data_IF_242350888972
#
_entry.id   IF_242350888972
#
_cell.length_a   1.000
_cell.length_b   1.000
_cell.length_c   1.000
_cell.angle_alpha   90.00
_cell.angle_beta   90.00
_cell.angle_gamma   90.00
#
_symmetry.space_group_name_H-M   'P 1'
#
loop_
_entity.id
_entity.type
_entity.pdbx_description
1 polymer ?
#
# COMPACT_ATOMS: atom_id res chain seq x y z
N UNK A 1 -24.74 2.58 15.25
CA UNK A 1 -24.50 1.13 14.59
C UNK A 1 -25.23 1.53 13.01
N UNK A 2 -24.66 0.08 12.39
CA UNK A 2 -23.96 0.14 10.94
C UNK A 2 -24.62 -1.35 10.65
N UNK A 3 -25.76 -1.93 9.64
CA UNK A 3 -25.43 -3.15 9.16
C UNK A 3 -25.10 -3.62 8.35
N UNK A 4 -24.24 -4.33 8.26
CA UNK A 4 -23.51 -5.07 7.26
C UNK A 4 -24.05 -6.37 6.43
N UNK A 5 -24.90 -6.21 5.28
CA UNK A 5 -24.87 -7.53 4.29
C UNK A 5 -23.78 -7.35 3.11
N UNK A 6 -23.14 -8.86 3.93
CA UNK A 6 -22.18 -8.79 2.88
C UNK A 6 -22.01 -10.37 2.14
N UNK A 7 -21.60 -10.32 1.12
CA UNK A 7 -20.71 -11.54 0.32
C UNK A 7 -19.56 -12.40 0.54
N UNK A 8 -18.32 -11.18 1.62
CA UNK A 8 -17.28 -11.38 1.34
C UNK A 8 -16.83 -11.37 2.53
N UNK A 9 -15.34 -12.42 3.15
CA UNK A 9 -14.95 -12.22 4.02
C UNK A 9 -13.20 -12.79 3.84
N UNK A 10 -12.59 -12.36 4.72
CA UNK A 10 -11.10 -12.66 4.68
C UNK A 10 -10.85 -14.00 3.90
N UNK A 11 -10.19 -13.58 2.99
CA UNK A 11 -9.78 -14.67 2.18
C UNK A 11 -10.68 -14.60 1.47
N UNK A 12 -11.32 -14.18 1.04
CA UNK A 12 -12.85 -14.27 -0.50
C UNK A 12 -11.86 -13.83 -1.65
N UNK A 13 -12.14 -14.86 -2.58
CA UNK A 13 -11.47 -14.60 -3.81
C UNK A 13 -12.99 -13.68 -4.53
N UNK A 14 -12.68 -12.09 -5.51
CA UNK A 14 -13.08 -11.74 -5.85
C UNK A 14 -12.84 -11.82 -7.27
N UNK A 15 -13.93 -12.68 -7.89
CA UNK A 15 -14.05 -12.72 -9.52
C UNK A 15 -14.71 -11.79 -10.04
N UNK A 16 -14.81 -11.80 -12.16
CA UNK A 16 -15.33 -10.91 -12.52
C UNK A 16 -16.94 -11.30 -12.74
N UNK A 17 -17.42 -12.56 -12.39
CA UNK A 17 -18.01 -13.45 -13.38
C UNK A 17 -19.42 -13.61 -12.61
N UNK A 18 -19.16 -12.13 -11.45
CA UNK A 18 -20.82 -11.85 -10.82
C UNK A 18 -20.85 -10.48 -10.78
N UNK A 19 -21.87 -9.55 -10.54
CA UNK A 19 -22.13 -8.85 -10.39
C UNK A 19 -20.74 -7.81 -9.06
N UNK A 20 -20.31 -6.58 -8.98
CA UNK A 20 -19.60 -5.71 -8.49
C UNK A 20 -20.17 -5.39 -7.48
N UNK A 21 -20.80 -5.98 -6.64
CA UNK A 21 -21.21 -5.41 -5.51
C UNK A 21 -20.68 -6.06 -4.20
N UNK A 22 -20.20 -5.75 -3.67
CA UNK A 22 -19.07 -6.73 -2.56
C UNK A 22 -19.74 -6.59 -1.33
N UNK A 23 -20.73 -5.85 -1.10
CA UNK A 23 -21.26 -5.03 0.21
C UNK A 23 -22.34 -4.33 0.25
N UNK A 24 -23.18 -4.35 1.19
CA UNK A 24 -24.43 -3.53 1.27
C UNK A 24 -24.33 -2.89 2.83
N UNK A 25 -24.14 -1.82 2.92
CA UNK A 25 -23.94 -1.13 4.25
C UNK A 25 -25.02 -0.13 4.53
N UNK A 26 -25.73 -0.20 5.65
CA UNK A 26 -27.04 0.53 5.96
C UNK A 26 -26.69 1.03 7.38
N UNK A 27 -26.91 1.87 7.23
CA UNK A 27 -27.35 2.79 8.74
C UNK A 27 -28.80 3.70 8.91
N UNK A 28 -28.96 4.02 10.08
CA UNK A 28 -30.44 4.90 10.22
C UNK A 28 -30.02 6.14 11.23
N UNK A 29 -30.68 7.05 11.11
CA UNK A 29 -30.46 8.51 11.90
C UNK A 29 -31.97 9.30 11.91
N UNK A 30 -32.00 9.62 13.01
CA UNK A 30 -33.39 10.81 13.27
C UNK A 30 -32.80 11.75 11.82
N UNK A 31 -32.21 11.77 11.29
CA UNK A 31 -32.02 13.29 9.55
C UNK A 31 -31.20 12.58 9.19
N UNK A 32 -31.71 13.08 8.05
CA UNK A 32 -30.83 12.49 6.82
C UNK A 32 -29.28 12.61 6.87
N UNK A 33 -29.16 14.00 7.77
CA UNK A 33 -27.10 14.44 8.13
C UNK A 33 -26.92 13.19 8.83
N UNK A 34 -27.87 12.82 9.92
CA UNK A 34 -27.52 11.97 11.12
C UNK A 34 -26.91 10.19 10.45
N UNK A 35 -28.05 10.12 9.74
CA UNK A 35 -27.77 8.40 8.81
C UNK A 35 -26.71 8.87 7.76
N UNK A 36 -26.33 9.69 7.10
CA UNK A 36 -25.07 10.38 6.21
C UNK A 36 -23.68 10.20 6.58
N UNK A 37 -23.90 11.01 8.13
CA UNK A 37 -22.75 10.83 8.70
C UNK A 37 -22.35 9.59 9.13
N UNK A 38 -23.14 8.91 9.68
CA UNK A 38 -22.83 7.58 10.15
C UNK A 38 -22.32 6.69 9.24
N UNK A 39 -22.83 6.67 8.03
CA UNK A 39 -22.48 5.79 7.04
C UNK A 39 -21.13 6.09 6.59
N UNK A 40 -20.49 7.53 6.48
CA UNK A 40 -19.54 8.14 6.38
C UNK A 40 -18.89 7.24 7.60
N UNK A 41 -18.67 7.95 8.57
CA UNK A 41 -17.85 6.66 9.78
C UNK A 41 -17.66 6.08 9.62
N UNK A 42 -18.58 4.50 9.51
CA UNK A 42 -18.77 3.55 9.28
C UNK A 42 -17.86 3.09 7.83
N UNK A 43 -17.96 3.53 6.61
CA UNK A 43 -17.15 3.20 5.44
C UNK A 43 -15.73 3.96 6.07
N UNK A 44 -15.90 5.42 6.39
CA UNK A 44 -14.02 5.28 6.95
C UNK A 44 -13.15 4.37 8.09
N UNK A 45 -14.07 3.76 8.51
CA UNK A 45 -13.75 3.18 9.75
C UNK A 45 -13.01 1.64 9.08
N UNK A 46 -13.40 1.61 8.01
CA UNK A 46 -13.44 0.05 7.14
C UNK A 46 -12.19 -0.52 6.40
N UNK A 47 -11.65 -1.19 6.87
CA UNK A 47 -10.22 -2.04 6.26
C UNK A 47 -10.45 -2.79 5.02
N UNK A 48 -10.44 -2.85 4.08
CA UNK A 48 -10.51 -3.99 3.03
C UNK A 48 -8.69 -3.53 2.46
N UNK A 49 -8.21 -4.37 2.39
CA UNK A 49 -7.10 -4.95 1.52
C UNK A 49 -7.45 -5.79 0.48
N UNK A 50 -6.22 -5.85 -0.45
CA UNK A 50 -6.48 -7.05 -1.70
C UNK A 50 -7.33 -6.69 -2.77
N UNK A 51 -8.04 -5.66 -2.79
CA UNK A 51 -9.58 -5.47 -3.77
C UNK A 51 -9.54 -3.88 -3.89
N UNK A 52 -9.59 -3.04 -5.15
CA UNK A 52 -9.95 -1.50 -5.37
C UNK A 52 -11.40 -1.56 -4.69
N UNK A 53 -11.79 -0.92 -3.97
CA UNK A 53 -13.00 -0.39 -3.76
C UNK A 53 -13.27 0.85 -4.19
N UNK A 54 -14.94 1.53 -4.17
CA UNK A 54 -15.30 2.22 -4.22
C UNK A 54 -15.58 3.71 -2.93
N UNK A 55 -14.98 2.78 -1.98
CA UNK A 55 -15.29 3.77 -0.70
C UNK A 55 -15.11 5.16 -0.83
N UNK A 56 -13.87 5.50 -0.88
CA UNK A 56 -13.66 6.66 -0.80
C UNK A 56 -14.50 7.68 -1.47
N UNK A 57 -14.89 7.24 -2.38
CA UNK A 57 -15.97 8.08 -3.68
C UNK A 57 -17.44 7.65 -3.46
N UNK A 58 -17.73 6.75 -2.15
CA UNK A 58 -18.62 6.82 -1.49
C UNK A 58 -18.89 7.60 -0.28
N UNK A 59 -17.81 7.91 0.05
CA UNK A 59 -17.62 8.66 1.77
C UNK A 59 -17.26 10.17 1.05
N UNK A 60 -16.91 10.35 0.41
CA UNK A 60 -16.53 11.69 -0.53
C UNK A 60 -18.13 12.27 -1.04
N UNK A 61 -18.79 10.95 -1.40
CA UNK A 61 -20.59 11.71 -1.90
C UNK A 61 -21.42 12.21 -0.87
N UNK A 62 -20.99 11.05 0.61
CA UNK A 62 -22.34 11.62 1.67
C UNK A 62 -21.79 12.34 2.58
N UNK A 63 -20.20 13.14 2.60
CA UNK A 63 -19.87 14.50 2.89
C UNK A 63 -20.17 15.30 2.26
N UNK A 64 -20.59 15.61 1.04
CA UNK A 64 -21.21 16.40 0.30
C UNK A 64 -21.98 17.17 0.69
N UNK A 65 -22.01 18.44 0.21
CA UNK A 65 -23.06 19.46 0.98
C UNK A 65 -24.47 19.07 0.28
N UNK A 66 -24.52 19.05 -0.93
CA UNK A 66 -25.38 18.49 -1.70
C UNK A 66 -26.53 17.34 -1.66
N UNK A 67 -25.35 16.15 -1.61
CA UNK A 67 -26.28 15.75 -0.56
C UNK A 67 -27.00 14.99 0.79
N UNK A 68 -25.93 15.74 1.19
CA UNK A 68 -26.77 16.47 2.80
C UNK A 68 -28.23 16.95 2.84
N UNK A 69 -28.29 17.83 1.63
CA UNK A 69 -29.22 18.80 1.48
C UNK A 69 -30.45 17.77 0.79
N UNK A 70 -30.30 17.07 0.36
CA UNK A 70 -30.94 16.02 -0.37
C UNK A 70 -31.04 16.24 -2.02
N UNK A 71 -29.81 17.61 -2.36
CA UNK A 71 -30.39 17.83 -3.66
C UNK A 71 -29.47 16.47 -4.72
N UNK A 72 -30.03 15.33 -4.79
CA UNK A 72 -29.98 14.09 -4.80
C UNK A 72 -30.79 13.71 -6.43
N UNK A 73 -30.42 14.85 -7.42
CA UNK A 73 -31.06 14.85 -8.50
C UNK A 73 -30.40 13.26 -9.23
N UNK A 74 -30.34 13.04 -10.86
CA UNK A 74 -29.93 11.90 -11.17
C UNK A 74 -28.51 12.64 -12.19
N UNK A 75 -28.00 14.07 -11.91
CA UNK A 75 -26.73 14.58 -12.51
C UNK A 75 -26.08 14.83 -11.25
N UNK A 76 -26.33 14.10 -10.30
CA UNK A 76 -25.52 14.39 -9.11
C UNK A 76 -24.46 14.37 -8.83
N UNK A 77 -24.12 13.25 -9.25
CA UNK A 77 -22.45 12.36 -9.74
C UNK A 77 -21.96 13.47 -10.43
N UNK A 78 -22.09 14.43 -11.75
CA UNK A 78 -21.70 15.00 -12.67
C UNK A 78 -21.67 16.15 -11.91
N UNK A 79 -22.08 16.69 -11.44
CA UNK A 79 -22.46 18.08 -10.88
C UNK A 79 -21.72 18.34 -9.23
N UNK A 80 -21.80 17.36 -8.57
CA UNK A 80 -20.90 17.36 -6.94
C UNK A 80 -19.22 16.74 -7.43
N UNK A 81 -19.07 16.14 -8.73
CA UNK A 81 -17.74 15.19 -8.78
C UNK A 81 -16.95 14.90 -7.39
N UNK A 82 -17.71 13.85 -7.07
CA UNK A 82 -16.62 13.47 -5.82
C UNK A 82 -15.58 12.44 -5.94
N UNK A 83 -14.22 12.76 -5.11
CA UNK A 83 -13.33 12.70 -4.95
C UNK A 83 -13.64 10.50 -5.38
N UNK A 84 -12.63 10.38 -6.11
CA UNK A 84 -12.76 8.76 -6.24
C UNK A 84 -11.97 8.15 -5.77
N UNK A 85 -10.41 8.65 -4.94
CA UNK A 85 -9.59 8.02 -3.94
C UNK A 85 -8.74 9.04 -3.14
N UNK A 86 -8.64 8.91 -2.44
CA UNK A 86 -7.64 9.54 -1.01
C UNK A 86 -6.31 9.24 -1.90
N UNK A 87 -5.54 10.41 -2.12
CA UNK A 87 -4.13 10.28 -2.06
C UNK A 87 -3.63 10.67 -1.24
N UNK A 88 -3.08 10.20 -0.54
CA UNK A 88 -2.20 10.48 0.62
C UNK A 88 -0.47 11.74 0.37
N UNK A 89 -0.40 12.75 1.08
CA UNK A 89 0.59 13.49 0.72
C UNK A 89 0.86 14.44 1.86
N UNK A 90 1.88 14.82 2.36
CA UNK A 90 2.89 15.71 3.47
C UNK A 90 2.36 14.41 4.68
N UNK A 91 2.50 15.22 5.93
CA UNK A 91 2.52 14.38 7.07
C UNK A 91 1.26 13.26 7.01
N UNK A 92 0.34 13.12 6.12
CA UNK A 92 -0.75 11.64 6.21
C UNK A 92 0.37 10.49 5.73
N UNK A 93 1.26 10.91 4.28
CA UNK A 93 1.86 10.04 3.66
C UNK A 93 3.50 9.27 4.98
N UNK A 94 3.77 10.42 5.33
CA UNK A 94 5.17 10.20 6.27
C UNK A 94 4.31 9.56 7.39
N UNK A 95 3.01 9.87 7.89
CA UNK A 95 2.94 9.04 9.35
C UNK A 95 2.24 7.32 8.60
N UNK A 96 1.96 7.47 7.68
CA UNK A 96 1.54 5.91 6.57
C UNK A 96 2.75 5.23 6.91
N UNK A 97 3.51 5.71 6.04
CA UNK A 97 4.94 5.31 5.77
C UNK A 97 5.66 4.64 6.91
N UNK A 98 5.69 5.89 7.66
CA UNK A 98 6.64 5.31 9.29
C UNK A 98 6.15 3.98 9.95
N UNK A 99 4.30 4.50 10.26
CA UNK A 99 3.82 3.04 10.81
C UNK A 99 4.14 1.72 10.04
N UNK A 100 4.16 1.90 8.62
CA UNK A 100 4.33 0.47 7.74
C UNK A 100 5.64 0.22 8.20
N UNK A 101 6.38 1.26 7.78
CA UNK A 101 8.47 0.52 8.36
C UNK A 101 8.33 0.12 9.58
N UNK A 102 7.59 0.81 10.94
CA UNK A 102 7.74 -0.04 11.81
C UNK A 102 7.02 -0.78 12.56
N UNK A 103 6.11 -1.33 11.64
CA UNK A 103 5.19 -2.60 11.98
C UNK A 103 5.93 -3.64 11.37
N UNK A 104 6.85 -3.74 10.34
CA UNK A 104 7.63 -4.86 9.23
C UNK A 104 9.06 -4.57 10.05
N UNK A 105 9.72 -3.72 11.18
CA UNK A 105 10.59 -3.75 12.37
C UNK A 105 9.97 -4.84 13.22
N UNK A 106 9.14 -4.20 13.47
CA UNK A 106 8.17 -5.08 14.66
C UNK A 106 8.06 -6.77 14.00
N UNK A 107 7.73 -7.10 12.90
CA UNK A 107 7.61 -8.04 12.41
C UNK A 107 8.61 -9.42 11.92
N UNK A 108 9.84 -8.12 11.80
CA UNK A 108 11.05 -9.13 11.48
C UNK A 108 11.80 -9.05 12.91
N UNK A 109 11.43 -8.46 13.67
CA UNK A 109 11.63 -9.10 15.16
C UNK A 109 11.27 -9.75 15.93
N UNK A 110 9.68 -9.83 15.58
CA UNK A 110 9.13 -10.90 16.51
C UNK A 110 9.51 -12.38 15.85
N UNK A 111 10.26 -12.42 14.29
CA UNK A 111 10.13 -13.49 13.32
C UNK A 111 11.71 -13.52 13.82
N UNK A 112 12.53 -13.15 14.40
CA UNK A 112 14.16 -13.67 14.50
C UNK A 112 14.60 -14.74 15.85
N UNK A 113 14.96 -16.03 14.90
CA UNK A 113 15.00 -16.86 15.33
C UNK A 113 16.34 -16.82 16.84
N UNK A 114 17.15 -15.74 16.30
CA UNK A 114 18.40 -15.29 17.18
C UNK A 114 18.43 -13.98 17.72
N UNK A 115 19.32 -13.78 18.88
CA UNK A 115 19.53 -12.75 20.17
C UNK A 115 17.98 -11.50 19.98
N UNK A 116 16.60 -12.38 20.55
CA UNK A 116 15.79 -11.61 20.61
C UNK A 116 15.71 -10.61 22.07
N UNK A 117 16.81 -11.14 22.87
CA UNK A 117 16.92 -10.49 24.27
C UNK A 117 17.73 -9.04 24.00
N UNK A 118 18.74 -8.85 22.57
CA UNK A 118 19.36 -8.06 21.83
C UNK A 118 18.46 -6.26 21.92
N UNK A 119 18.96 -5.49 22.18
CA UNK A 119 17.79 -4.26 21.50
C UNK A 119 17.86 -3.76 20.39
N UNK A 120 16.63 -3.87 19.42
CA UNK A 120 16.98 -3.49 18.15
C UNK A 120 18.42 -2.95 17.53
N UNK A 121 18.93 -2.92 16.92
CA UNK A 121 19.72 -1.75 16.09
C UNK A 121 21.06 -1.70 16.92
N UNK A 122 21.18 -2.77 18.38
CA UNK A 122 22.28 -2.67 18.92
C UNK A 122 23.48 -2.86 18.10
N UNK A 123 24.68 -2.31 18.14
CA UNK A 123 26.21 -2.20 17.30
C UNK A 123 26.80 -1.92 18.61
N UNK A 124 28.30 -2.39 18.22
CA UNK A 124 29.28 -2.36 18.78
C UNK A 124 30.10 -0.46 17.92
N UNK A 125 29.51 -0.59 16.85
CA UNK A 125 29.93 0.78 15.81
C UNK A 125 28.86 1.52 15.72
N UNK A 126 29.28 2.66 15.14
CA UNK A 126 28.46 3.39 14.58
C UNK A 126 27.39 2.91 13.05
N UNK A 127 26.84 2.81 12.94
CA UNK A 127 26.13 2.19 11.68
C UNK A 127 25.18 3.40 11.07
N UNK A 128 24.90 3.40 9.75
CA UNK A 128 24.17 4.14 9.15
C UNK A 128 22.54 3.51 9.66
N UNK A 129 21.74 4.07 9.52
CA UNK A 129 20.04 3.89 9.61
C UNK A 129 19.69 2.89 8.87
N UNK A 130 18.96 2.16 9.80
CA UNK A 130 17.88 1.22 8.99
C UNK A 130 17.37 1.69 7.65
N UNK A 131 17.22 1.22 6.69
CA UNK A 131 16.27 1.46 5.49
C UNK A 131 15.06 0.59 5.25
N UNK A 132 13.95 0.90 5.10
CA UNK A 132 13.15 0.35 4.24
C UNK A 132 12.42 1.25 3.21
N UNK A 133 12.39 0.60 1.89
CA UNK A 133 11.85 1.12 0.91
C UNK A 133 10.67 0.68 0.12
N UNK A 134 9.72 1.36 0.38
CA UNK A 134 8.01 1.03 -0.06
C UNK A 134 7.48 2.08 -1.70
N UNK A 135 6.94 0.98 -2.23
CA UNK A 135 6.61 2.09 -3.34
C UNK A 135 5.18 2.54 -3.13
N UNK A 136 4.41 3.86 -3.03
CA UNK A 136 3.35 4.85 -3.30
C UNK A 136 2.65 5.08 -4.25
N UNK A 137 1.54 4.43 -5.10
CA UNK A 137 1.02 5.15 -6.50
C UNK A 137 2.43 5.11 -7.61
N UNK A 138 3.42 4.33 -7.52
CA UNK A 138 4.43 4.22 -8.03
C UNK A 138 5.81 4.90 -7.92
N UNK A 139 5.72 5.32 -7.30
CA UNK A 139 6.41 6.69 -6.27
C UNK A 139 7.25 5.83 -5.30
N UNK A 140 8.75 5.36 -5.18
CA UNK A 140 9.40 4.97 -4.26
C UNK A 140 9.45 5.90 -2.63
N UNK A 141 9.12 5.83 -1.73
CA UNK A 141 9.32 6.21 -0.64
C UNK A 141 10.30 5.75 0.27
N UNK A 142 11.65 6.10 0.24
CA UNK A 142 12.60 5.41 1.27
C UNK A 142 12.06 6.00 2.63
N UNK A 143 12.06 5.09 3.60
CA UNK A 143 11.95 5.22 5.28
C UNK A 143 13.70 4.58 6.25
N UNK A 144 13.99 5.71 6.53
CA UNK A 144 15.29 5.27 7.13
C UNK A 144 14.57 5.64 8.56
N UNK A 145 15.43 4.32 9.85
CA UNK A 145 14.81 4.68 11.05
C UNK A 145 15.82 4.04 12.03
N UNK A 146 16.08 4.67 12.97
CA UNK A 146 17.23 4.22 14.29
C UNK A 146 16.46 4.15 15.61
N UNK A 147 16.76 3.34 16.25
CA UNK A 147 16.34 2.50 17.76
C UNK A 147 17.02 4.01 18.40
N UNK A 148 16.68 4.26 19.32
CA UNK A 148 17.03 5.44 20.74
C UNK A 148 17.13 4.37 21.69
N UNK A 149 18.03 5.26 23.06
CA UNK A 149 18.36 4.42 24.20
C UNK A 149 16.72 4.08 25.07
N UNK A 150 16.37 4.82 24.85
CA UNK A 150 14.87 4.64 25.68
C UNK A 150 13.20 4.70 24.86
N UNK A 151 13.98 4.06 23.80
CA UNK A 151 12.95 2.79 22.96
C UNK A 151 12.11 3.66 22.30
N UNK A 152 12.45 4.63 21.91
CA UNK A 152 11.84 5.57 20.84
C UNK A 152 12.87 5.31 19.38
N UNK A 153 12.01 5.93 18.58
CA UNK A 153 12.40 5.56 16.89
C UNK A 153 13.18 7.20 16.08
N UNK A 154 14.11 7.43 15.85
CA UNK A 154 14.31 8.79 15.00
C UNK A 154 14.32 8.15 13.71
N UNK A 155 13.09 8.33 13.11
CA UNK A 155 12.34 8.20 12.11
C UNK A 155 13.08 9.53 10.79
N UNK A 156 13.49 9.13 9.90
CA UNK A 156 13.84 9.99 8.53
C UNK A 156 15.07 10.81 9.48
N UNK A 157 14.55 12.30 8.99
CA UNK A 157 15.62 13.38 9.58
C UNK A 157 15.14 14.07 11.22
N UNK A 158 14.17 14.43 10.81
CA UNK A 158 13.01 15.26 11.97
C UNK A 158 11.62 14.38 12.82
N UNK A 159 11.79 13.07 12.49
CA UNK A 159 10.71 12.38 13.29
C UNK A 159 10.73 11.69 14.03
N UNK A 160 10.00 11.71 15.59
CA UNK A 160 10.50 10.97 16.46
C UNK A 160 9.11 10.30 16.52
N UNK A 161 9.31 8.61 16.78
CA UNK A 161 8.40 7.79 16.57
C UNK A 161 8.72 7.09 17.93
N UNK A 162 7.25 6.53 19.10
CA UNK A 162 7.67 5.49 19.64
C UNK A 162 6.75 4.73 19.59
N UNK A 163 6.56 3.51 19.53
CA UNK A 163 5.43 2.31 19.26
C UNK A 163 4.97 1.98 20.82
N UNK A 164 3.72 1.75 20.85
CA UNK A 164 3.27 1.86 22.52
C UNK A 164 2.57 0.26 22.09
N UNK A 165 2.01 -0.25 21.23
CA UNK A 165 2.21 -1.85 21.16
C UNK A 165 2.02 -2.02 19.70
N UNK A 166 2.36 -3.46 19.45
CA UNK A 166 2.42 -3.73 18.53
C UNK A 166 2.09 -5.21 17.93
N UNK A 167 1.15 -5.29 17.05
CA UNK A 167 0.27 -6.81 16.99
C UNK A 167 0.58 -7.22 15.32
N UNK A 168 0.48 -8.45 15.25
CA UNK A 168 0.64 -8.67 13.83
C UNK A 168 -0.37 -8.39 12.90
N UNK A 169 -1.37 -7.75 13.53
CA UNK A 169 -2.47 -6.76 12.37
C UNK A 169 -2.80 -5.37 12.82
N UNK A 170 -1.71 -4.86 13.16
CA UNK A 170 -1.52 -3.32 13.18
C UNK A 170 -0.55 -2.43 14.68
N UNK A 171 -0.35 -1.32 14.67
CA UNK A 171 0.56 -0.53 15.48
C UNK A 171 -0.49 0.59 16.14
N UNK A 172 0.07 0.43 17.58
CA UNK A 172 -0.13 1.69 18.18
C UNK A 172 0.99 2.46 18.20
N UNK A 173 0.74 3.77 17.59
CA UNK A 173 2.13 4.75 17.59
C UNK A 173 1.95 6.16 17.72
N UNK A 174 3.00 6.46 18.37
CA UNK A 174 3.11 7.98 18.67
C UNK A 174 4.35 8.61 17.41
N UNK A 175 3.55 9.75 16.97
CA UNK A 175 4.61 10.21 15.82
C UNK A 175 4.45 11.35 16.18
N UNK A 176 5.61 12.33 16.47
CA UNK A 176 5.60 13.70 17.05
C UNK A 176 4.45 14.20 18.02
N UNK A 177 4.06 13.34 19.20
CA UNK A 177 3.37 13.45 19.97
C UNK A 177 1.87 13.63 19.41
N UNK A 178 2.01 12.98 18.27
CA UNK A 178 0.32 12.79 18.02
C UNK A 178 0.38 10.71 17.82
N UNK A 179 -0.59 10.42 19.04
CA UNK A 179 -0.84 8.90 18.72
C UNK A 179 -2.13 8.52 17.82
N UNK A 180 -2.08 7.26 17.23
CA UNK A 180 -2.66 6.97 16.47
C UNK A 180 -2.97 5.81 16.53
N UNK A 181 -3.83 4.70 16.28
CA UNK A 181 -3.46 3.45 16.16
C UNK A 181 -3.98 3.03 14.22
N UNK A 182 -2.79 2.23 13.69
CA UNK A 182 -3.36 2.06 12.46
C UNK A 182 -3.45 0.42 12.55
N UNK A 183 -4.56 -0.57 11.81
CA UNK A 183 -4.76 -1.34 11.49
C UNK A 183 -3.81 -2.23 9.66
N UNK A 184 -3.09 -2.98 10.40
CA UNK A 184 -2.27 -3.34 9.40
C UNK A 184 -2.72 -4.96 8.28
N UNK A 185 -2.85 -5.04 7.43
CA UNK A 185 -2.18 -6.31 6.35
C UNK A 185 -1.39 -6.47 5.71
N UNK A 186 -0.58 -7.91 5.46
CA UNK A 186 -0.13 -7.92 4.66
C UNK A 186 0.10 -8.52 3.49
N UNK A 187 -0.12 -9.23 2.54
CA UNK A 187 0.02 -10.18 1.53
C UNK A 187 1.30 -10.11 0.64
N UNK A 188 2.07 -10.78 0.74
CA UNK A 188 3.03 -10.92 0.18
C UNK A 188 4.04 -9.64 0.43
N UNK A 189 4.73 -9.02 -1.00
CA UNK A 189 4.58 -7.89 -1.01
C UNK A 189 4.04 -6.60 -0.99
N UNK A 190 2.89 -6.66 -0.81
CA UNK A 190 1.96 -5.87 -0.86
C UNK A 190 1.64 -5.40 0.79
N UNK A 191 1.34 -4.48 1.24
CA UNK A 191 1.33 -3.98 2.59
C UNK A 191 -0.25 -2.58 2.56
N UNK A 192 -0.90 -3.35 3.51
CA UNK A 192 -2.45 -2.25 3.51
C UNK A 192 -2.53 -1.69 4.85
N UNK A 193 -1.92 -0.21 4.92
CA UNK A 193 -1.94 0.05 6.29
C UNK A 193 -3.43 1.42 6.58
N UNK A 194 -4.10 1.04 7.54
CA UNK A 194 -5.09 1.80 7.54
C UNK A 194 -4.99 3.04 9.04
N UNK A 195 -4.98 4.20 8.90
CA UNK A 195 -5.38 4.90 9.54
C UNK A 195 -5.76 6.08 9.78
N UNK A 196 -5.08 7.02 10.30
CA UNK A 196 -6.81 8.24 10.79
C UNK A 196 -7.15 9.24 8.72
N UNK A 197 -5.71 8.68 8.21
CA UNK A 197 -6.22 8.87 6.58
C UNK A 197 -6.44 8.35 5.75
N UNK A 198 -7.37 7.18 6.25
CA UNK A 198 -7.99 6.19 5.65
C UNK A 198 -6.90 4.99 5.26
N UNK A 199 -7.44 3.96 4.09
CA UNK A 199 -6.04 3.00 3.61
C UNK A 199 -5.30 3.52 2.86
N UNK A 200 -3.81 2.92 3.05
CA UNK A 200 -3.02 3.10 2.31
C UNK A 200 -2.67 2.09 1.09
N UNK A 201 -2.02 1.68 0.25
CA UNK A 201 -1.57 0.67 -0.30
C UNK A 201 -0.35 0.81 -0.91
N UNK A 202 0.69 0.08 0.40
CA UNK A 202 2.12 0.26 -0.06
C UNK A 202 2.48 -1.17 -0.67
N UNK A 203 3.75 -1.12 -1.73
CA UNK A 203 4.18 -1.99 -1.86
C UNK A 203 5.99 -2.02 -1.02
N UNK A 204 6.12 -3.25 -0.47
CA UNK A 204 7.74 -3.23 0.12
C UNK A 204 8.49 -3.83 -1.16
N UNK A 205 9.76 -3.07 -1.54
CA UNK A 205 11.03 -2.94 -2.30
C UNK A 205 11.96 -4.23 -1.59
N UNK A 206 12.03 -4.57 -2.67
CA UNK A 206 13.45 -5.65 -1.69
C UNK A 206 14.74 -4.75 -1.70
N UNK A 207 15.02 -5.04 -0.64
CA UNK A 207 16.40 -4.62 -0.04
C UNK A 207 17.92 -4.68 -0.94
N UNK A 208 17.83 -5.86 -1.35
CA UNK A 208 18.46 -6.47 -2.51
C UNK A 208 18.31 -7.04 -3.56
N UNK A 209 18.14 -6.73 -4.89
CA UNK A 209 18.03 -7.23 -6.18
C UNK A 209 19.12 -8.14 -7.07
N UNK A 210 18.75 -9.48 -7.10
CA UNK A 210 19.56 -10.33 -7.83
C UNK A 210 20.07 -9.97 -8.88
N UNK A 211 21.54 -9.65 -9.41
CA UNK A 211 21.85 -9.45 -10.46
C UNK A 211 21.31 -10.10 -11.61
N UNK A 212 20.68 -8.99 -12.47
CA UNK A 212 20.14 -10.25 -13.62
C UNK A 212 18.79 -10.32 -13.68
N UNK A 213 18.50 -10.25 -12.42
CA UNK A 213 16.61 -9.51 -11.92
C UNK A 213 15.70 -8.86 -12.38
N UNK A 214 16.20 -7.75 -12.90
CA UNK A 214 15.85 -6.42 -13.80
C UNK A 214 15.64 -6.60 -15.49
N UNK A 215 14.86 -7.79 -15.63
CA UNK A 215 13.81 -7.86 -16.46
C UNK A 215 12.84 -6.80 -17.08
N UNK A 216 13.81 -6.06 -17.87
CA UNK A 216 12.79 -4.38 -17.94
C UNK A 216 11.86 -5.18 -18.85
N UNK A 217 10.63 -4.84 -18.46
CA UNK A 217 9.75 -5.31 -19.05
C UNK A 217 9.47 -4.44 -20.56
N UNK A 218 9.84 -5.87 -21.89
CA UNK A 218 10.02 -4.96 -22.94
C UNK A 218 10.96 -4.49 -23.44
N UNK A 219 12.40 -4.78 -22.42
CA UNK A 219 14.15 -4.58 -22.67
C UNK A 219 14.25 -5.95 -23.54
N UNK A 220 14.91 -5.55 -24.80
CA UNK A 220 15.82 -6.86 -25.58
C UNK A 220 16.62 -7.41 -25.21
N UNK A 221 16.86 -8.21 -23.87
CA UNK A 221 17.68 -8.70 -23.17
C UNK A 221 18.24 -10.07 -23.78
N UNK A 222 19.12 -10.44 -23.75
CA UNK A 222 19.62 -12.09 -24.25
C UNK A 222 19.62 -12.81 -22.97
N UNK A 223 18.58 -13.93 -22.64
CA UNK A 223 18.42 -14.44 -21.72
C UNK A 223 19.69 -15.67 -20.94
N UNK A 224 20.34 -15.29 -22.12
CA UNK A 224 21.75 -15.86 -20.95
C UNK A 224 22.81 -15.38 -22.47
N UNK A 225 24.11 -15.50 -21.53
CA UNK A 225 25.51 -15.20 -22.64
C UNK A 225 25.66 -15.82 -23.81
N UNK A 226 25.59 -15.27 -24.85
CA UNK A 226 25.30 -16.35 -26.41
C UNK A 226 26.27 -15.64 -27.69
N UNK A 227 26.18 -15.75 -28.77
CA UNK A 227 26.95 -15.33 -29.61
C UNK A 227 26.14 -14.96 -30.30
N UNK A 228 25.58 -13.73 -30.95
CA UNK A 228 24.72 -13.53 -32.25
C UNK A 228 24.83 -14.47 -33.13
N UNK A 229 24.31 -15.35 -33.99
CA UNK A 229 24.52 -15.72 -35.35
C UNK A 229 23.96 -14.99 -36.31
N UNK A 230 22.75 -14.22 -36.00
CA UNK A 230 21.69 -13.60 -37.13
C UNK A 230 21.55 -12.54 -36.46
N UNK A 231 21.04 -11.32 -37.89
CA UNK A 231 20.39 -10.15 -37.37
C UNK A 231 19.01 -9.98 -38.31
N UNK A 232 17.94 -10.34 -38.18
CA UNK A 232 17.16 -10.01 -38.68
C UNK A 232 16.62 -8.77 -39.50
N UNK A 233 16.68 -7.68 -38.64
CA UNK A 233 15.91 -6.56 -38.47
C UNK A 233 17.34 -5.63 -38.84
N UNK A 234 16.73 -4.61 -39.34
CA UNK A 234 17.66 -3.16 -39.37
C UNK A 234 17.42 -2.04 -38.75
N UNK A 235 17.99 -1.44 -38.36
CA UNK A 235 17.49 0.32 -37.96
C UNK A 235 16.33 0.89 -38.46
N UNK A 236 15.27 1.17 -38.20
CA UNK A 236 14.11 1.63 -38.47
C UNK A 236 13.12 0.60 -38.63
N UNK A 237 13.20 -0.49 -38.96
CA UNK A 237 12.49 -1.94 -39.38
C UNK A 237 11.49 -1.28 -38.37
N UNK A 238 9.98 -1.93 -39.18
CA UNK A 238 8.86 -2.04 -38.30
C UNK A 238 8.75 -3.69 -37.92
N UNK A 239 8.16 -3.53 -36.61
CA UNK A 239 8.19 -4.90 -35.97
C UNK A 239 6.71 -5.07 -35.38
N UNK A 240 6.40 -6.63 -35.26
CA UNK A 240 5.48 -7.06 -34.99
C UNK A 240 5.67 -7.87 -33.39
N UNK A 241 4.58 -7.96 -32.45
CA UNK A 241 4.63 -8.44 -31.31
C UNK A 241 5.02 -10.10 -31.68
N UNK A 242 6.04 -10.88 -31.37
CA UNK A 242 6.50 -12.32 -32.56
C UNK A 242 7.53 -12.77 -33.40
N UNK A 243 7.86 -11.05 -33.75
CA UNK A 243 8.84 -11.04 -35.14
C UNK A 243 10.23 -11.61 -34.12
N UNK A 244 10.68 -12.54 -34.96
CA UNK A 244 11.97 -12.81 -34.68
C UNK A 244 13.71 -11.53 -35.22
N UNK A 245 13.77 -11.00 -34.40
CA UNK A 245 14.80 -9.83 -34.37
C UNK A 245 15.93 -10.19 -34.39
N UNK A 246 16.80 -10.94 -33.60
CA UNK A 246 18.08 -11.28 -33.44
C UNK A 246 18.00 -13.05 -33.33
N UNK A 247 19.09 -13.76 -33.56
CA UNK A 247 19.18 -15.06 -33.28
C UNK A 247 20.38 -15.57 -32.47
N UNK A 248 20.60 -16.20 -31.73
CA UNK A 248 21.69 -16.40 -30.59
C UNK A 248 21.81 -17.63 -30.27
N UNK A 249 23.17 -17.78 -30.73
CA UNK A 249 23.76 -19.50 -30.41
C UNK A 249 24.27 -19.21 -28.96
N UNK A 250 23.48 -19.80 -27.94
CA UNK A 250 24.43 -20.69 -26.39
C UNK A 250 24.19 -21.68 -26.21
N UNK A 251 25.59 -22.36 -25.86
CA UNK A 251 25.49 -23.76 -25.27
C UNK A 251 25.42 -24.54 -26.48
N UNK A 252 25.98 -24.60 -27.30
CA UNK A 252 24.89 -25.24 -29.16
C UNK A 252 23.39 -25.44 -28.89
N UNK A 253 22.90 -24.33 -28.60
CA UNK A 253 21.20 -24.29 -29.13
C UNK A 253 20.97 -22.72 -29.98
N UNK A 254 20.18 -22.76 -31.22
CA UNK A 254 19.73 -21.40 -31.29
C UNK A 254 18.80 -21.01 -30.91
#
# INVERSE_FOLDING_TARGET
>A
DARWDTGIEQGSVVGTDFDPMLAKVITKGKTRVDAANKLALALESLHIGGVTTNRDFLVASLRSEDFLKGKTTSDFIEKSNPQRAVVLKGSALENATSAAALWIQGQNRENANILKEIPTGWRNSRLPRQKITLSYLDNEVEVTYKSNRDGSFAVNEETTAKVIDWTPSGIDIEINSSRFYSKITQADDNIVVHGPWGDALFKILPRFTLPGSEIQAGGLIAPMPGKVIDLKVKVGSKVKKGDTLVILEAMKME
#
